data_IF_324728517675
#
_entry.id   IF_324728517675
#
_cell.length_a   1.000
_cell.length_b   1.000
_cell.length_c   1.000
_cell.angle_alpha   90.00
_cell.angle_beta   90.00
_cell.angle_gamma   90.00
#
_symmetry.space_group_name_H-M   'P 1'
#
loop_
_entity.id
_entity.type
_entity.pdbx_description
1 polymer ?
#
# COMPACT_ATOMS: atom_id res chain seq x y z
N UNK A 1 -3.49 34.79 6.00
CA UNK A 1 -3.64 32.93 6.47
C UNK A 1 -4.58 33.12 4.72
N UNK A 2 -3.87 31.76 4.20
CA UNK A 2 -4.47 30.65 3.13
C UNK A 2 -5.56 29.98 3.35
N UNK A 3 -6.79 30.25 3.15
CA UNK A 3 -8.19 29.40 3.32
C UNK A 3 -7.38 27.96 3.08
N UNK A 4 -7.87 26.91 3.68
CA UNK A 4 -7.95 25.34 3.05
C UNK A 4 -9.37 25.24 2.85
N UNK A 5 -9.30 24.81 1.43
CA UNK A 5 -10.54 24.82 0.97
C UNK A 5 -10.71 23.22 1.66
N UNK A 6 -11.42 22.93 2.52
CA UNK A 6 -11.44 21.21 2.59
C UNK A 6 -13.09 20.84 1.68
N UNK A 7 -12.22 20.11 0.77
CA UNK A 7 -13.57 19.25 -0.20
C UNK A 7 -14.33 18.20 0.71
N UNK A 8 -15.47 18.17 0.88
CA UNK A 8 -16.57 17.91 1.89
C UNK A 8 -17.09 16.19 1.20
N UNK A 9 -16.18 16.53 -0.01
CA UNK A 9 -16.68 14.38 -0.26
C UNK A 9 -14.74 13.72 -0.04
N UNK A 10 -15.29 12.74 1.16
CA UNK A 10 -14.43 12.21 1.56
C UNK A 10 -14.45 10.42 1.18
N UNK A 11 -14.65 9.83 0.68
CA UNK A 11 -14.58 8.29 0.42
C UNK A 11 -13.30 7.68 1.11
N UNK A 12 -13.82 7.05 2.36
CA UNK A 12 -12.74 5.54 2.43
C UNK A 12 -12.61 5.05 2.10
N UNK A 13 -11.59 4.40 2.20
CA UNK A 13 -11.19 2.65 1.50
C UNK A 13 -10.14 3.26 0.74
N UNK A 14 -9.47 1.65 -0.08
CA UNK A 14 -8.69 2.19 -1.32
C UNK A 14 -9.19 1.90 -2.08
N UNK A 15 -8.75 2.58 -3.17
CA UNK A 15 -9.25 2.25 -5.01
C UNK A 15 -8.07 0.93 -5.33
N UNK A 16 -6.37 1.29 -4.92
CA UNK A 16 -5.73 0.70 -5.92
C UNK A 16 -4.60 0.53 -5.16
N UNK A 17 -3.84 -0.69 -5.18
CA UNK A 17 -2.56 -1.01 -4.05
C UNK A 17 -1.51 -1.80 -5.03
N UNK A 18 -0.48 -1.31 -5.13
CA UNK A 18 0.87 -2.31 -5.81
C UNK A 18 1.63 -2.20 -5.15
N UNK A 19 2.29 -3.32 -5.08
CA UNK A 19 3.64 -3.90 -4.61
C UNK A 19 5.08 -3.85 -5.20
N UNK A 20 5.54 -3.09 -4.42
CA UNK A 20 7.21 -2.94 -5.25
C UNK A 20 8.46 -3.42 -4.23
N UNK A 21 9.45 -4.28 -5.53
CA UNK A 21 10.11 -4.92 -4.78
C UNK A 21 11.34 -3.54 -4.16
N UNK A 22 11.97 -4.20 -3.21
CA UNK A 22 13.15 -2.68 -2.60
C UNK A 22 14.33 -2.44 -3.87
N UNK A 23 14.35 -3.96 -4.46
CA UNK A 23 15.27 -3.98 -5.48
C UNK A 23 15.32 -2.97 -6.88
N UNK A 24 13.78 -2.93 -7.06
CA UNK A 24 13.48 -2.00 -8.42
C UNK A 24 13.23 -0.68 -8.29
N UNK A 25 13.45 0.00 -7.01
CA UNK A 25 13.47 1.28 -6.68
C UNK A 25 14.93 1.82 -6.60
N UNK A 26 14.91 2.71 -7.32
CA UNK A 26 16.59 3.54 -7.67
C UNK A 26 16.59 4.51 -6.33
N UNK A 27 15.98 5.39 -6.39
CA UNK A 27 15.57 6.60 -5.40
C UNK A 27 14.23 7.34 -5.53
N UNK A 28 14.11 7.46 -3.97
CA UNK A 28 13.03 8.41 -3.55
C UNK A 28 13.82 9.85 -3.80
N UNK A 29 12.54 10.22 -4.94
CA UNK A 29 13.02 12.44 -5.05
C UNK A 29 12.37 12.93 -4.57
N UNK A 30 12.64 14.06 -4.08
CA UNK A 30 11.94 15.27 -3.76
C UNK A 30 12.26 16.39 -4.99
N UNK A 31 10.66 16.73 -5.36
CA UNK A 31 10.93 17.90 -5.98
C UNK A 31 10.12 18.93 -4.94
N UNK A 32 11.34 19.83 -4.61
CA UNK A 32 11.16 21.07 -3.68
C UNK A 32 10.33 22.08 -4.57
N UNK A 33 10.54 22.59 -5.70
CA UNK A 33 9.45 23.55 -6.11
C UNK A 33 7.44 22.65 -6.13
N UNK A 34 7.39 21.87 -6.09
CA UNK A 34 6.09 21.50 -5.94
C UNK A 34 5.93 20.66 -4.50
N UNK A 35 6.87 20.87 -3.83
CA UNK A 35 7.01 20.13 -2.50
C UNK A 35 6.24 18.89 -2.71
N UNK A 36 6.35 17.86 -3.59
CA UNK A 36 6.13 16.58 -3.95
C UNK A 36 7.26 15.72 -3.55
N UNK A 37 6.76 14.11 -3.19
CA UNK A 37 7.83 13.13 -3.16
C UNK A 37 7.76 12.14 -4.68
N UNK A 38 8.51 11.71 -5.33
CA UNK A 38 8.49 11.12 -6.52
C UNK A 38 9.52 9.68 -6.45
N UNK A 39 9.09 8.47 -6.92
CA UNK A 39 9.91 7.28 -6.69
C UNK A 39 10.02 7.12 -8.05
N UNK A 40 11.86 6.51 -8.55
CA UNK A 40 12.75 6.67 -10.07
C UNK A 40 12.65 5.02 -9.65
N UNK A 41 12.29 3.99 -10.75
CA UNK A 41 12.10 3.32 -10.68
C UNK A 41 13.27 2.24 -11.86
N UNK A 42 14.37 1.42 -11.38
CA UNK A 42 15.11 0.54 -12.24
C UNK A 42 13.85 0.06 -13.38
N UNK A 43 12.99 -0.70 -13.10
CA UNK A 43 11.86 -1.17 -13.64
C UNK A 43 11.16 -1.38 -12.80
N UNK A 44 10.05 -1.94 -14.05
CA UNK A 44 8.38 -1.93 -13.90
C UNK A 44 7.84 -3.04 -13.89
N UNK A 45 8.72 -4.39 -14.30
CA UNK A 45 8.27 -5.45 -14.77
C UNK A 45 8.19 -6.11 -13.57
N UNK A 46 8.22 -5.96 -12.16
CA UNK A 46 8.23 -7.03 -11.10
C UNK A 46 7.00 -6.45 -10.00
N UNK A 47 7.00 -5.15 -10.54
CA UNK A 47 5.30 -4.53 -10.07
C UNK A 47 4.19 -5.54 -9.66
N UNK A 48 3.76 -5.82 -8.32
CA UNK A 48 2.54 -6.77 -8.44
C UNK A 48 1.56 -5.87 -7.81
N UNK A 49 0.25 -5.85 -9.15
CA UNK A 49 -0.90 -5.10 -8.75
C UNK A 49 -1.90 -6.39 -7.71
N UNK A 50 -2.11 -5.63 -6.56
CA UNK A 50 -3.39 -6.49 -5.51
C UNK A 50 -4.23 -6.10 -5.78
N UNK A 51 -5.19 -7.43 -6.07
CA UNK A 51 -6.48 -7.34 -6.76
C UNK A 51 -7.42 -6.25 -5.60
N UNK A 52 -8.00 -5.38 -5.87
CA UNK A 52 -8.79 -4.88 -4.85
C UNK A 52 -10.29 -4.53 -5.58
N UNK A 53 -11.41 -4.97 -4.76
CA UNK A 53 -12.79 -5.37 -5.33
C UNK A 53 -13.62 -4.13 -4.49
N UNK A 54 -14.38 -2.96 -5.27
CA UNK A 54 -14.65 -1.94 -4.80
C UNK A 54 -16.11 -2.27 -3.34
N UNK A 55 -16.27 -3.09 -3.36
CA UNK A 55 -17.65 -3.50 -2.62
C UNK A 55 -16.77 -4.25 -1.30
N UNK A 56 -15.38 -4.20 -0.90
CA UNK A 56 -15.10 -4.96 0.15
C UNK A 56 -14.08 -4.03 0.83
N UNK A 57 -14.02 -4.36 1.95
CA UNK A 57 -12.76 -3.01 2.96
C UNK A 57 -11.24 -3.49 2.50
N UNK A 58 -10.76 -2.18 2.33
CA UNK A 58 -9.59 -1.92 1.71
C UNK A 58 -9.37 -1.01 2.76
N UNK A 59 -7.92 -0.81 3.65
CA UNK A 59 -7.22 0.07 4.61
C UNK A 59 -6.35 0.27 4.40
N UNK A 60 -5.86 1.55 4.50
CA UNK A 60 -4.49 1.89 4.88
C UNK A 60 -4.86 3.01 6.13
N UNK A 61 -3.95 2.55 7.33
CA UNK A 61 -3.72 3.40 8.49
C UNK A 61 -2.50 3.50 8.56
N UNK A 62 -1.60 4.63 9.53
CA UNK A 62 -0.58 4.65 10.20
C UNK A 62 -0.65 5.60 11.67
N UNK A 63 -0.20 4.75 12.04
CA UNK A 63 -0.06 4.95 13.90
C UNK A 63 1.41 6.10 14.12
N UNK A 64 1.56 6.59 14.67
CA UNK A 64 2.51 7.29 15.42
C UNK A 64 2.91 7.02 16.64
N UNK A 65 4.30 6.22 17.20
CA UNK A 65 4.58 6.03 18.42
C UNK A 65 5.85 7.16 19.31
N UNK A 66 6.33 6.51 20.11
CA UNK A 66 7.55 7.43 20.82
C UNK A 66 8.12 6.06 21.58
N UNK A 67 9.47 5.83 21.18
CA UNK A 67 10.14 4.73 22.07
C UNK A 67 11.06 5.18 22.08
N UNK A 68 12.37 4.11 23.26
CA UNK A 68 13.59 5.43 23.36
C UNK A 68 14.35 5.00 22.26
N UNK A 69 14.15 4.72 21.14
CA UNK A 69 15.14 5.16 19.84
C UNK A 69 14.30 6.41 19.23
N UNK A 70 13.09 6.74 19.90
CA UNK A 70 12.73 8.05 18.98
C UNK A 70 11.45 8.05 18.66
N UNK A 71 10.78 8.38 17.66
CA UNK A 71 9.57 8.50 16.72
C UNK A 71 9.65 7.57 15.55
N UNK A 72 8.32 6.36 15.67
CA UNK A 72 8.01 5.59 14.62
C UNK A 72 6.69 5.94 14.09
N UNK A 73 6.79 5.14 13.24
CA UNK A 73 5.54 4.74 12.45
C UNK A 73 4.98 3.47 12.16
N UNK A 74 3.73 3.11 12.80
CA UNK A 74 3.61 1.85 12.35
C UNK A 74 2.25 1.59 11.37
N UNK A 75 2.58 1.14 10.19
CA UNK A 75 1.99 1.23 9.30
C UNK A 75 1.26 -0.47 9.22
N UNK A 76 -0.25 -0.12 8.72
CA UNK A 76 -0.78 -1.64 7.76
C UNK A 76 -1.84 -1.18 7.13
N UNK A 77 -1.46 -1.82 5.51
CA UNK A 77 -2.32 -1.87 4.73
C UNK A 77 -2.84 -3.56 4.63
N UNK A 78 -4.43 -2.82 4.69
CA UNK A 78 -5.15 -4.55 4.81
C UNK A 78 -6.21 -4.73 4.06
N UNK A 79 -6.74 -5.77 3.29
CA UNK A 79 -7.50 -6.09 2.64
C UNK A 79 -8.25 -7.30 2.24
N UNK A 80 -8.83 -8.00 1.76
CA UNK A 80 -9.42 -9.29 1.27
C UNK A 80 -9.81 -9.61 0.19
N UNK A 81 -8.83 -10.41 -0.74
CA UNK A 81 -9.22 -11.09 -1.39
C UNK A 81 -9.86 -12.38 -1.74
N UNK A 82 -11.36 -11.78 -2.21
CA UNK A 82 -12.38 -13.15 -2.52
C UNK A 82 -12.28 -13.98 -3.67
N UNK A 83 -12.64 -15.59 -2.96
CA UNK A 83 -12.60 -16.20 -3.66
C UNK A 83 -11.06 -16.77 -4.04
N UNK A 84 -10.88 -18.34 -3.08
CA UNK A 84 -9.60 -18.90 -3.37
C UNK A 84 -9.50 -19.57 -5.25
N UNK A 85 -8.88 -19.21 -5.89
CA UNK A 85 -8.79 -19.27 -6.90
C UNK A 85 -7.34 -18.94 -7.90
N UNK A 86 -6.92 -19.94 -8.45
CA UNK A 86 -5.51 -19.70 -9.12
C UNK A 86 -4.61 -18.99 -9.28
N UNK A 87 -5.10 -17.75 -10.14
CA UNK A 87 -4.74 -16.04 -10.10
C UNK A 87 -4.60 -15.82 -8.70
N UNK A 88 -5.16 -15.35 -8.19
CA UNK A 88 -5.17 -15.12 -6.76
C UNK A 88 -3.97 -15.68 -5.73
N UNK A 89 -4.08 -16.96 -5.74
CA UNK A 89 -3.39 -17.90 -5.15
C UNK A 89 -1.71 -17.81 -5.57
N UNK A 90 -1.31 -17.17 -7.04
CA UNK A 90 0.15 -17.24 -7.48
C UNK A 90 0.19 -15.71 -7.15
N UNK A 91 -0.04 -14.84 -7.06
CA UNK A 91 -0.31 -13.11 -6.48
C UNK A 91 0.41 -13.38 -4.81
N UNK A 92 -0.59 -13.75 -4.07
CA UNK A 92 -0.43 -13.75 -2.76
C UNK A 92 0.88 -14.72 -3.06
N UNK A 93 1.17 -15.96 -3.03
CA UNK A 93 2.80 -16.51 -3.05
C UNK A 93 3.71 -15.78 -3.16
N UNK A 94 3.46 -14.95 -4.45
CA UNK A 94 4.30 -14.26 -4.91
C UNK A 94 4.94 -12.96 -3.73
N UNK A 95 3.75 -11.95 -3.39
CA UNK A 95 4.01 -11.61 -1.97
C UNK A 95 4.55 -11.88 -0.54
N UNK A 96 4.32 -13.32 -0.61
CA UNK A 96 4.58 -13.69 0.92
C UNK A 96 6.05 -14.28 0.68
N UNK A 97 6.91 -14.27 -0.60
CA UNK A 97 8.00 -14.42 -0.95
C UNK A 97 8.98 -13.52 -0.34
N UNK A 98 8.47 -12.20 -0.56
CA UNK A 98 9.30 -10.80 -0.68
C UNK A 98 9.21 -10.09 0.65
N UNK A 99 9.50 -8.69 0.22
CA UNK A 99 9.41 -7.97 1.27
C UNK A 99 8.83 -6.25 0.20
N UNK A 100 8.13 -5.44 0.58
CA UNK A 100 7.60 -4.25 -0.75
C UNK A 100 7.44 -3.51 0.03
N UNK A 101 8.00 -2.11 -0.96
CA UNK A 101 6.97 -0.98 -0.56
C UNK A 101 5.37 -0.89 -1.57
N UNK A 102 4.98 0.03 -0.55
CA UNK A 102 3.92 -0.30 -1.08
C UNK A 102 2.99 1.18 -1.30
N UNK A 103 2.31 0.90 -3.05
CA UNK A 103 1.09 2.34 -2.65
C UNK A 103 0.09 1.46 -3.35
N UNK A 104 -0.44 2.55 -1.99
CA UNK A 104 -1.37 2.50 -2.17
C UNK A 104 -2.77 3.53 -2.52
N UNK A 105 -3.42 3.58 -3.59
CA UNK A 105 -4.45 5.05 -3.70
C UNK A 105 -5.84 4.85 -2.74
N UNK A 106 -6.26 6.06 -2.47
CA UNK A 106 -7.42 6.13 -1.58
C UNK A 106 -8.55 6.22 -3.06
N UNK A 107 -9.87 6.51 -2.78
CA UNK A 107 -10.83 6.91 -3.33
C UNK A 107 -10.75 8.22 -3.81
N UNK A 108 -10.14 9.13 -3.19
CA UNK A 108 -9.96 10.40 -3.49
C UNK A 108 -8.79 10.71 -4.34
N UNK A 109 -8.29 9.54 -5.08
CA UNK A 109 -7.09 9.75 -6.12
C UNK A 109 -5.77 10.22 -5.57
N UNK A 110 -5.69 9.95 -3.80
CA UNK A 110 -4.30 10.21 -3.40
C UNK A 110 -3.92 8.92 -3.25
N UNK A 111 -2.20 8.99 -3.62
CA UNK A 111 -1.43 7.97 -3.42
C UNK A 111 -0.44 8.03 -2.36
N UNK A 112 -0.35 6.89 -1.65
CA UNK A 112 0.42 6.81 -0.63
C UNK A 112 1.08 5.97 -0.85
N UNK A 113 2.81 6.33 -0.22
CA UNK A 113 4.20 5.22 -0.45
C UNK A 113 4.26 4.76 0.59
N UNK A 114 4.16 3.68 1.11
CA UNK A 114 4.16 2.89 2.55
C UNK A 114 5.57 2.28 2.24
N UNK A 115 6.67 2.45 3.18
CA UNK A 115 7.78 1.32 3.37
C UNK A 115 9.19 2.20 2.88
N UNK A 116 10.50 1.86 3.13
CA UNK A 116 11.26 2.34 2.12
C UNK A 116 12.54 1.06 1.64
N UNK A 117 13.39 1.08 0.85
CA UNK A 117 14.36 0.15 0.58
C UNK A 117 15.19 -0.37 1.70
N UNK A 118 15.54 0.64 2.80
CA UNK A 118 16.06 0.43 3.93
C UNK A 118 15.09 -0.96 5.35
N UNK A 119 13.72 -0.48 5.46
CA UNK A 119 12.79 -0.90 5.86
C UNK A 119 11.75 -1.07 5.08
N UNK A 120 11.38 -1.99 4.28
CA UNK A 120 10.39 -2.50 3.25
C UNK A 120 9.42 -3.27 4.23
N UNK A 121 7.89 -3.55 3.75
CA UNK A 121 6.72 -4.26 4.41
C UNK A 121 6.97 -5.16 4.27
N UNK A 122 5.95 -5.69 5.31
CA UNK A 122 6.08 -7.62 5.60
C UNK A 122 4.69 -7.79 4.27
N UNK A 123 4.59 -8.96 3.69
CA UNK A 123 3.17 -9.03 3.90
C UNK A 123 2.94 -10.49 4.66
N UNK A 124 1.65 -10.23 5.07
CA UNK A 124 0.96 -11.91 5.45
C UNK A 124 -0.30 -12.18 4.61
N UNK A 125 -1.05 -12.80 4.68
CA UNK A 125 -1.88 -13.48 4.39
C UNK A 125 -2.62 -14.64 5.15
N UNK A 126 -3.88 -15.17 5.23
CA UNK A 126 -4.71 -15.90 5.63
C UNK A 126 -5.61 -16.52 4.68
N UNK A 127 -5.55 -17.81 4.81
CA UNK A 127 -6.65 -18.29 3.65
C UNK A 127 -7.83 -19.11 4.33
N UNK A 128 -8.87 -18.63 4.11
CA UNK A 128 -10.27 -19.32 4.19
C UNK A 128 -11.46 -19.70 3.64
N UNK A 129 -11.96 -20.79 3.68
CA UNK A 129 -13.12 -20.89 2.96
C UNK A 129 -14.56 -21.12 3.38
N UNK A 130 -14.17 -20.16 5.18
CA UNK A 130 -15.24 -20.35 5.83
C UNK A 130 -15.82 -21.99 5.96
N UNK A 131 -16.98 -21.65 6.83
CA UNK A 131 -17.37 -23.43 6.98
C UNK A 131 -19.10 -23.07 6.84
N UNK A 132 -19.49 -22.03 6.46
CA UNK A 132 -20.90 -22.27 6.35
C UNK A 132 -21.31 -21.42 4.95
N UNK A 133 -21.89 -21.35 3.72
CA UNK A 133 -22.31 -20.72 2.75
C UNK A 133 -22.55 -18.94 2.83
N UNK A 134 -22.85 -18.70 3.96
CA UNK A 134 -22.55 -16.88 4.46
C UNK A 134 -21.35 -16.87 5.02
N UNK A 135 -20.51 -17.69 5.11
CA UNK A 135 -18.81 -17.11 5.56
C UNK A 135 -17.97 -16.64 4.33
N UNK A 136 -17.13 -15.96 4.44
CA UNK A 136 -16.37 -15.62 3.60
C UNK A 136 -15.24 -16.83 3.16
N UNK A 137 -15.41 -16.66 1.63
CA UNK A 137 -14.28 -17.80 0.92
C UNK A 137 -13.65 -16.70 0.62
N UNK A 138 -12.02 -16.65 0.92
CA UNK A 138 -10.77 -15.33 0.01
C UNK A 138 -9.60 -15.68 1.62
N UNK A 139 -8.83 -14.72 1.21
CA UNK A 139 -7.83 -14.69 1.80
C UNK A 139 -8.02 -12.92 2.12
N UNK A 140 -7.39 -12.79 3.89
CA UNK A 140 -7.21 -11.51 4.07
C UNK A 140 -5.83 -11.51 4.21
N UNK A 141 -5.48 -10.12 3.38
CA UNK A 141 -4.18 -10.03 3.90
C UNK A 141 -3.60 -8.58 4.62
N UNK A 142 -2.63 -8.38 5.02
CA UNK A 142 -1.59 -7.70 5.24
C UNK A 142 -0.24 -7.19 5.15
N UNK A 143 0.22 -6.00 4.48
CA UNK A 143 1.23 -5.21 4.52
C UNK A 143 1.38 -4.50 6.09
N UNK A 144 2.57 -4.85 6.65
CA UNK A 144 2.66 -4.11 7.59
C UNK A 144 4.26 -4.24 8.05
N UNK A 145 4.49 -2.70 8.70
CA UNK A 145 6.39 -2.65 8.89
C UNK A 145 6.01 -1.05 9.62
N UNK A 146 7.28 -1.23 10.62
CA UNK A 146 7.54 -0.16 11.78
C UNK A 146 8.38 1.22 10.72
N UNK A 147 8.14 1.93 10.82
CA UNK A 147 9.12 3.00 9.70
C UNK A 147 9.51 4.15 10.68
N UNK A 148 10.60 4.23 10.39
CA UNK A 148 11.52 5.67 10.98
C UNK A 148 11.01 6.91 10.57
N UNK A 149 9.77 7.03 9.87
CA UNK A 149 9.56 8.14 8.74
C UNK A 149 8.13 7.70 8.49
N UNK A 150 7.19 8.59 8.19
CA UNK A 150 6.00 8.58 7.88
C UNK A 150 5.76 8.46 6.26
N UNK A 151 4.84 7.54 6.20
CA UNK A 151 4.53 7.14 4.54
C UNK A 151 4.55 8.81 4.07
N UNK A 152 4.79 8.53 2.47
CA UNK A 152 4.85 10.16 1.86
C UNK A 152 3.99 10.14 0.55
N UNK A 153 3.05 10.98 0.56
CA UNK A 153 2.14 11.17 -0.38
C UNK A 153 2.94 11.52 -1.91
N UNK A 154 2.82 10.76 -2.98
CA UNK A 154 3.36 11.10 -4.29
C UNK A 154 1.72 11.59 -5.36
N UNK A 155 2.48 12.19 -5.90
CA UNK A 155 1.65 12.27 -7.47
C UNK A 155 1.68 11.09 -8.93
N UNK A 156 0.55 10.55 -8.53
CA UNK A 156 0.13 9.99 -9.97
C UNK A 156 0.48 9.82 -11.32
N UNK A 157 0.66 11.87 -11.62
CA UNK A 157 1.01 12.01 -12.67
C UNK A 157 2.36 11.61 -13.63
N UNK A 158 3.46 11.28 -12.52
CA UNK A 158 4.35 10.74 -12.90
C UNK A 158 4.58 9.70 -12.73
N UNK A 159 3.47 8.66 -12.02
CA UNK A 159 3.45 7.02 -12.41
C UNK A 159 2.32 6.65 -13.45
N UNK A 160 1.87 7.92 -13.86
CA UNK A 160 0.88 7.20 -15.04
C UNK A 160 1.75 6.99 -16.61
N UNK A 161 2.92 6.72 -16.58
CA UNK A 161 4.07 6.39 -17.49
C UNK A 161 4.07 4.96 -17.11
N UNK A 162 3.18 4.67 -15.91
CA UNK A 162 3.55 3.27 -15.81
C UNK A 162 2.96 1.88 -16.59
#
# INVERSE_FOLDING_TARGET
MKRIDFDFENMGGLAEIYAIPPSDVLRLRHDYLNDIDNVELVTRQNIVAVPVYGNRSFSFSEQSGIADGGRYWDVSIEGVIPKLQNVSSHIIEKLERGTWLVLSMDHNGIVHLSGSVEVPLVFSADKSTGDACSSLNGSTFSFTGRQPKPSVIIDLDELTNI
#
